data_IF_584134391492
#
_entry.id   IF_584134391492
#
_cell.length_a   1.000
_cell.length_b   1.000
_cell.length_c   1.000
_cell.angle_alpha   90.00
_cell.angle_beta   90.00
_cell.angle_gamma   90.00
#
_symmetry.space_group_name_H-M   'P 1'
#
loop_
_entity.id
_entity.type
_entity.pdbx_description
1 polymer ?
#
# COMPACT_ATOMS: atom_id res chain seq x y z
N UNK A 1 7.04 19.37 33.51
CA UNK A 1 7.57 18.40 32.25
C UNK A 1 7.89 17.21 32.39
N UNK A 2 7.58 16.20 33.02
CA UNK A 2 8.46 14.87 33.27
C UNK A 2 7.61 13.47 33.49
N UNK A 3 6.50 13.56 32.80
CA UNK A 3 5.78 12.57 33.39
C UNK A 3 5.29 11.61 32.12
N UNK A 4 4.80 12.57 30.49
CA UNK A 4 4.52 12.04 29.34
C UNK A 4 5.46 11.71 28.15
N UNK A 5 7.51 12.19 29.17
CA UNK A 5 7.85 11.76 28.20
C UNK A 5 8.72 10.43 28.55
N UNK A 6 8.43 9.80 30.00
CA UNK A 6 8.25 8.16 30.50
C UNK A 6 7.42 7.49 29.97
N UNK A 7 5.97 7.68 29.67
CA UNK A 7 5.01 6.79 29.01
C UNK A 7 5.66 6.44 27.67
N UNK A 8 6.22 7.60 26.59
CA UNK A 8 6.76 7.38 25.20
C UNK A 8 7.78 6.46 25.05
N UNK A 9 8.97 6.39 26.50
CA UNK A 9 10.34 5.46 25.72
C UNK A 9 9.45 4.12 26.86
N UNK A 10 8.63 3.76 27.94
CA UNK A 10 8.45 2.70 28.09
C UNK A 10 7.24 1.86 26.63
N UNK A 11 6.61 2.67 26.54
CA UNK A 11 6.19 2.12 25.08
C UNK A 11 6.74 1.29 24.07
N UNK A 12 7.84 2.48 23.65
CA UNK A 12 9.52 2.17 23.21
C UNK A 12 10.27 0.79 23.19
N UNK A 13 10.53 1.08 24.29
CA UNK A 13 11.14 -0.40 25.26
C UNK A 13 10.30 -2.02 24.91
N UNK A 14 9.10 -1.61 25.28
CA UNK A 14 8.06 -2.81 25.32
C UNK A 14 8.08 -3.20 23.47
N UNK A 15 8.18 -2.32 22.84
CA UNK A 15 8.54 -2.60 21.36
C UNK A 15 9.45 -2.54 20.79
N UNK A 16 10.56 -2.99 21.48
CA UNK A 16 11.87 -3.48 21.08
C UNK A 16 12.38 -4.86 22.13
N UNK A 17 11.17 -5.26 22.64
CA UNK A 17 11.07 -7.28 23.41
C UNK A 17 10.38 -8.03 22.43
N UNK A 18 10.21 -7.55 21.16
CA UNK A 18 9.73 -8.72 20.38
C UNK A 18 10.24 -9.50 19.77
N UNK A 19 10.99 -10.46 19.50
CA UNK A 19 12.00 -11.29 18.32
C UNK A 19 11.19 -11.66 17.56
N UNK A 20 10.38 -11.59 17.25
CA UNK A 20 8.83 -12.59 16.46
C UNK A 20 8.50 -11.84 15.07
N UNK A 21 9.41 -11.48 14.67
CA UNK A 21 9.01 -10.70 13.22
C UNK A 21 10.25 -10.91 11.75
N UNK A 22 10.71 -12.48 12.27
CA UNK A 22 11.95 -13.03 11.21
C UNK A 22 11.15 -13.71 9.95
N UNK A 23 10.56 -12.94 9.21
CA UNK A 23 10.82 -13.40 8.11
C UNK A 23 11.86 -14.35 7.85
N UNK A 24 11.51 -15.57 7.42
CA UNK A 24 12.93 -16.47 6.77
C UNK A 24 13.17 -16.23 5.36
N UNK A 25 13.90 -14.56 5.26
CA UNK A 25 14.46 -14.96 3.96
C UNK A 25 15.07 -15.90 3.29
N UNK A 26 14.93 -16.94 2.67
CA UNK A 26 15.55 -17.92 1.92
C UNK A 26 17.06 -18.09 2.08
N UNK A 27 17.42 -18.68 3.39
CA UNK A 27 18.82 -19.52 3.62
C UNK A 27 18.74 -20.95 3.02
N UNK A 28 18.96 -20.57 1.97
CA UNK A 28 19.47 -21.46 1.12
C UNK A 28 20.63 -22.20 1.40
N UNK A 29 20.75 -22.79 3.17
CA UNK A 29 22.03 -22.89 3.41
C UNK A 29 22.36 -24.61 2.92
N UNK A 30 23.27 -23.95 2.09
CA UNK A 30 24.02 -25.35 1.20
C UNK A 30 24.42 -26.11 2.20
N UNK A 31 24.67 -27.56 2.15
CA UNK A 31 25.10 -28.36 3.38
C UNK A 31 26.72 -28.12 3.00
N UNK A 32 27.66 -28.00 4.10
CA UNK A 32 29.10 -28.03 4.37
C UNK A 32 29.31 -29.45 4.38
N UNK A 33 29.88 -30.28 3.80
CA UNK A 33 30.15 -31.56 4.11
C UNK A 33 31.76 -31.21 5.17
N UNK A 34 31.09 -31.82 6.38
CA UNK A 34 31.95 -31.65 7.14
C UNK A 34 32.19 -33.47 7.23
N UNK A 35 33.32 -33.44 6.43
CA UNK A 35 33.85 -35.15 6.75
C UNK A 35 34.46 -35.60 7.55
N UNK A 36 34.03 -36.32 8.90
CA UNK A 36 34.14 -37.28 9.86
C UNK A 36 34.62 -38.36 9.65
N UNK A 37 35.49 -38.98 9.25
CA UNK A 37 35.85 -40.36 9.33
C UNK A 37 35.19 -41.12 10.27
N UNK A 38 34.80 -42.23 10.19
CA UNK A 38 34.23 -43.57 11.11
C UNK A 38 33.10 -42.51 12.36
N UNK A 39 31.87 -43.08 12.39
CA UNK A 39 31.60 -44.09 13.06
C UNK A 39 30.22 -45.12 12.27
N UNK A 40 30.21 -46.14 12.33
CA UNK A 40 29.55 -47.09 12.00
C UNK A 40 27.76 -46.95 12.46
N UNK A 41 26.69 -46.65 11.57
CA UNK A 41 25.56 -46.78 11.93
C UNK A 41 25.00 -46.39 12.61
N UNK A 42 24.76 -44.79 12.25
CA UNK A 42 23.48 -44.13 12.26
C UNK A 42 22.72 -43.52 11.29
N UNK A 43 21.77 -44.46 10.94
CA UNK A 43 20.83 -44.67 9.49
C UNK A 43 20.20 -43.20 10.03
N UNK A 44 20.42 -41.74 9.51
CA UNK A 44 19.52 -40.82 9.37
C UNK A 44 18.36 -40.57 8.89
N UNK A 45 17.46 -40.47 9.80
CA UNK A 45 15.66 -40.34 9.29
C UNK A 45 15.72 -38.98 8.58
N UNK A 46 16.06 -39.12 6.58
CA UNK A 46 15.34 -37.67 6.21
C UNK A 46 14.18 -37.81 6.43
N UNK A 47 13.25 -36.84 7.00
CA UNK A 47 12.00 -36.35 6.99
C UNK A 47 12.12 -34.83 6.08
N UNK A 48 11.34 -35.31 5.03
CA UNK A 48 10.80 -34.69 3.77
C UNK A 48 9.20 -33.68 4.15
N UNK A 49 9.16 -32.93 4.65
CA UNK A 49 8.52 -32.15 4.77
C UNK A 49 7.83 -30.90 3.59
N UNK A 50 6.37 -31.46 2.38
CA UNK A 50 6.21 -30.59 1.97
C UNK A 50 4.77 -29.93 1.71
N UNK A 51 5.12 -28.62 1.49
CA UNK A 51 4.20 -27.28 2.51
C UNK A 51 3.85 -27.06 0.65
N UNK A 52 2.58 -27.11 0.45
CA UNK A 52 1.94 -26.03 -0.60
C UNK A 52 0.85 -25.43 -0.31
N UNK A 53 0.59 -24.48 -1.02
CA UNK A 53 -0.22 -23.39 -0.95
C UNK A 53 -0.90 -23.00 -2.18
N UNK A 54 -1.78 -23.31 -2.41
CA UNK A 54 -2.79 -23.06 -3.82
C UNK A 54 -4.04 -22.67 -3.70
N UNK A 55 -5.12 -22.65 -4.64
CA UNK A 55 -6.11 -22.99 -4.31
C UNK A 55 -6.53 -24.54 -4.22
N UNK A 56 -5.78 -25.11 -5.42
CA UNK A 56 -5.93 -26.64 -5.91
C UNK A 56 -4.47 -27.21 -5.03
N UNK A 57 -5.03 -28.69 -4.70
CA UNK A 57 -3.70 -29.61 -4.09
C UNK A 57 -3.32 -29.92 -5.40
N UNK A 58 -2.10 -30.53 -4.93
CA UNK A 58 -1.07 -31.08 -6.03
C UNK A 58 -2.14 -32.17 -6.73
N UNK A 59 -1.32 -32.64 -7.84
CA UNK A 59 -2.55 -33.16 -8.52
C UNK A 59 -2.58 -34.89 -7.97
N UNK A 60 -1.12 -35.52 -7.59
CA UNK A 60 -1.26 -36.84 -6.74
C UNK A 60 -1.76 -36.79 -5.47
N UNK A 61 -1.85 -35.66 -4.93
CA UNK A 61 -2.97 -35.86 -3.68
C UNK A 61 -4.55 -35.84 -3.67
N UNK A 62 -5.28 -35.24 -5.31
CA UNK A 62 -6.34 -35.05 -5.81
C UNK A 62 -6.39 -36.47 -6.30
N UNK A 63 -5.50 -37.27 -7.25
CA UNK A 63 -5.58 -38.71 -7.14
C UNK A 63 -6.01 -39.55 -6.30
N UNK A 64 -5.40 -39.16 -4.96
CA UNK A 64 -5.09 -40.43 -4.34
C UNK A 64 -7.02 -40.02 -3.24
N UNK A 65 -7.42 -38.33 -2.92
CA UNK A 65 -8.74 -37.98 -2.53
C UNK A 65 -9.52 -38.81 -3.62
N UNK A 66 -9.78 -38.94 -5.24
CA UNK A 66 -10.43 -39.23 -5.97
C UNK A 66 -10.88 -40.79 -5.49
N UNK A 67 -9.93 -41.26 -5.20
CA UNK A 67 -9.52 -42.96 -5.03
C UNK A 67 -10.01 -43.27 -3.86
N UNK A 68 -9.51 -42.74 -2.81
CA UNK A 68 -10.63 -42.71 -1.52
C UNK A 68 -12.15 -42.15 -1.38
N UNK A 69 -12.32 -41.39 -1.89
CA UNK A 69 -13.74 -40.87 -2.25
C UNK A 69 -14.36 -40.45 -3.81
N UNK A 70 -14.97 -41.46 -4.14
CA UNK A 70 -14.75 -40.81 -5.52
C UNK A 70 -16.17 -39.58 -5.69
N UNK A 71 -15.45 -38.88 -6.25
CA UNK A 71 -16.19 -36.94 -6.71
C UNK A 71 -15.70 -36.15 -5.49
N UNK A 72 -14.66 -36.27 -5.08
CA UNK A 72 -13.70 -35.70 -4.17
C UNK A 72 -12.68 -34.29 -5.31
N UNK A 73 -12.47 -35.17 -6.73
CA UNK A 73 -11.61 -33.71 -7.19
C UNK A 73 -12.64 -32.79 -8.16
N UNK A 74 -13.86 -33.01 -8.52
CA UNK A 74 -14.77 -32.33 -8.78
C UNK A 74 -15.14 -31.36 -8.06
N UNK A 75 -15.29 -31.83 -6.71
CA UNK A 75 -15.66 -30.63 -5.27
C UNK A 75 -14.45 -29.82 -5.25
N UNK A 76 -13.03 -30.30 -4.80
CA UNK A 76 -12.17 -29.44 -4.80
C UNK A 76 -12.24 -28.47 -5.79
N UNK A 77 -12.14 -28.87 -7.16
CA UNK A 77 -12.50 -27.95 -8.27
C UNK A 77 -13.37 -26.91 -8.55
N UNK A 78 -14.51 -27.54 -7.77
CA UNK A 78 -15.67 -26.12 -7.60
C UNK A 78 -15.11 -25.25 -6.59
N UNK A 79 -14.59 -25.83 -5.36
CA UNK A 79 -14.36 -24.72 -4.16
C UNK A 79 -13.18 -23.85 -4.88
N UNK A 80 -12.11 -24.62 -5.57
CA UNK A 80 -10.62 -23.34 -5.88
C UNK A 80 -12.08 -22.23 -7.11
N UNK A 81 -12.72 -22.75 -7.66
CA UNK A 81 -13.33 -21.78 -9.00
C UNK A 81 -14.02 -20.83 -7.76
N UNK A 82 -14.72 -21.33 -6.75
CA UNK A 82 -15.48 -20.59 -5.93
C UNK A 82 -15.02 -19.82 -5.42
N UNK A 83 -13.63 -20.01 -4.90
CA UNK A 83 -12.61 -18.90 -4.21
C UNK A 83 -11.85 -18.24 -5.32
N UNK A 84 -11.46 -18.63 -6.99
CA UNK A 84 -11.32 -17.60 -7.71
C UNK A 84 -12.24 -16.88 -8.53
N UNK A 85 -13.39 -17.20 -8.01
CA UNK A 85 -14.94 -16.04 -8.50
C UNK A 85 -14.85 -14.93 -7.52
N UNK A 86 -14.82 -15.49 -6.32
CA UNK A 86 -14.83 -14.73 -4.85
C UNK A 86 -14.10 -13.58 -5.24
N UNK A 87 -12.19 -13.61 -4.85
CA UNK A 87 -11.19 -13.23 -5.35
C UNK A 87 -11.41 -12.21 -6.37
N UNK A 88 -12.13 -12.67 -7.37
CA UNK A 88 -12.28 -12.06 -8.81
C UNK A 88 -13.30 -10.74 -8.23
N UNK A 89 -14.59 -11.02 -7.43
CA UNK A 89 -15.50 -10.28 -7.21
C UNK A 89 -15.01 -8.86 -6.57
N UNK A 90 -13.99 -9.57 -5.67
CA UNK A 90 -13.33 -8.58 -4.63
C UNK A 90 -12.77 -7.24 -5.19
N UNK A 91 -11.64 -8.20 -6.18
CA UNK A 91 -10.82 -7.14 -7.04
C UNK A 91 -11.38 -5.78 -8.10
N UNK A 92 -12.75 -6.66 -8.49
CA UNK A 92 -13.55 -5.68 -9.53
C UNK A 92 -14.28 -4.69 -8.36
N UNK A 93 -14.41 -4.73 -6.84
CA UNK A 93 -15.56 -3.87 -6.15
C UNK A 93 -14.16 -3.30 -5.79
N UNK A 94 -12.96 -2.89 -5.58
CA UNK A 94 -11.88 -2.79 -5.29
C UNK A 94 -11.59 -1.61 -6.11
N UNK A 95 -11.33 -2.15 -7.63
CA UNK A 95 -11.06 -1.42 -9.40
C UNK A 95 -12.61 -0.18 -8.86
N UNK A 96 -14.13 -0.51 -8.88
CA UNK A 96 -14.74 0.24 -9.06
C UNK A 96 -14.71 1.88 -8.27
N UNK A 97 -14.56 1.05 -7.06
CA UNK A 97 -14.46 2.14 -5.70
C UNK A 97 -13.26 2.76 -6.35
N UNK A 98 -12.04 2.68 -7.04
CA UNK A 98 -11.17 3.36 -7.57
C UNK A 98 -11.44 4.20 -8.56
N UNK A 99 -12.01 3.58 -9.42
CA UNK A 99 -12.54 4.70 -10.26
C UNK A 99 -13.61 6.12 -9.88
N UNK A 100 -14.29 5.24 -9.02
CA UNK A 100 -15.60 6.23 -8.19
C UNK A 100 -14.11 7.31 -7.32
N UNK A 101 -13.90 7.18 -6.80
CA UNK A 101 -13.12 7.84 -5.82
C UNK A 101 -12.22 9.04 -7.07
N UNK A 102 -11.81 7.99 -8.14
CA UNK A 102 -10.68 9.07 -9.17
C UNK A 102 -11.29 10.41 -9.71
N UNK A 103 -12.53 9.89 -10.36
CA UNK A 103 -13.47 10.24 -10.78
C UNK A 103 -14.19 11.39 -9.81
N UNK A 104 -14.77 11.33 -8.52
CA UNK A 104 -14.98 12.46 -7.82
C UNK A 104 -13.85 13.66 -7.49
N UNK A 105 -12.76 13.04 -7.36
CA UNK A 105 -11.54 13.88 -6.70
C UNK A 105 -11.39 14.66 -8.19
N UNK A 106 -11.09 14.09 -9.44
CA UNK A 106 -11.18 14.84 -10.84
C UNK A 106 -12.00 16.02 -10.77
N UNK A 107 -13.61 15.75 -11.05
CA UNK A 107 -14.73 16.94 -10.58
C UNK A 107 -14.33 17.47 -9.73
N UNK A 108 -13.62 17.36 -8.40
CA UNK A 108 -13.42 18.37 -7.56
C UNK A 108 -12.13 19.10 -7.60
N UNK A 109 -11.34 18.71 -8.22
CA UNK A 109 -10.02 19.25 -8.59
C UNK A 109 -10.40 20.23 -9.60
N UNK A 110 -11.24 19.77 -10.71
CA UNK A 110 -11.49 20.73 -11.71
C UNK A 110 -12.74 21.95 -11.48
N UNK A 111 -12.99 21.79 -10.44
CA UNK A 111 -14.05 22.96 -10.09
C UNK A 111 -13.42 23.62 -8.75
N UNK A 112 -11.97 23.26 -7.87
CA UNK A 112 -11.56 23.87 -7.13
C UNK A 112 -10.11 24.94 -8.57
N UNK A 113 -9.96 24.15 -9.66
CA UNK A 113 -9.17 24.77 -10.78
C UNK A 113 -9.46 26.04 -11.19
N UNK A 114 -10.92 26.19 -11.46
CA UNK A 114 -11.86 27.16 -12.33
C UNK A 114 -11.65 28.22 -10.77
N UNK A 115 -12.43 27.94 -9.46
CA UNK A 115 -12.47 28.68 -8.75
C UNK A 115 -11.18 29.56 -8.53
N UNK A 116 -10.24 28.73 -8.20
CA UNK A 116 -8.86 29.73 -8.13
C UNK A 116 -8.41 30.55 -9.40
N UNK A 117 -8.75 29.94 -10.95
CA UNK A 117 -8.36 30.74 -11.95
C UNK A 117 -9.22 32.27 -11.60
N UNK A 118 -10.88 32.09 -11.37
CA UNK A 118 -11.50 33.17 -10.74
C UNK A 118 -10.68 34.18 -9.95
N UNK A 119 -10.65 33.48 -9.13
CA UNK A 119 -9.65 34.49 -7.82
C UNK A 119 -8.59 35.06 -7.92
N UNK A 120 -7.71 34.45 -9.31
CA UNK A 120 -6.08 34.88 -9.57
C UNK A 120 -6.96 36.19 -11.03
N UNK A 121 -7.69 35.66 -11.15
CA UNK A 121 -8.44 37.14 -12.48
C UNK A 121 -8.63 38.36 -11.59
N UNK A 122 -9.92 38.28 -10.45
CA UNK A 122 -10.19 38.94 -9.80
C UNK A 122 -8.77 39.84 -9.51
N UNK A 123 -7.94 39.50 -8.30
CA UNK A 123 -6.88 39.49 -7.71
C UNK A 123 -5.62 40.61 -8.99
N UNK A 124 -6.06 39.73 -10.53
CA UNK A 124 -4.81 40.59 -11.19
C UNK A 124 -5.50 41.85 -11.80
N UNK A 125 -6.84 41.78 -11.60
CA UNK A 125 -8.17 42.92 -12.10
C UNK A 125 -7.59 43.93 -11.11
N UNK A 126 -7.78 43.99 -9.47
CA UNK A 126 -7.43 44.79 -8.07
C UNK A 126 -6.29 45.07 -8.01
N UNK A 127 -5.46 44.80 -8.35
CA UNK A 127 -3.86 45.26 -8.52
C UNK A 127 -3.87 45.97 -9.78
N UNK A 128 -4.36 45.88 -10.72
CA UNK A 128 -4.22 46.44 -12.12
C UNK A 128 -4.94 47.87 -11.65
N UNK A 129 -6.15 47.71 -11.36
CA UNK A 129 -7.01 49.36 -10.35
C UNK A 129 -6.40 49.90 -9.54
N UNK A 130 -5.29 49.19 -8.33
CA UNK A 130 -4.67 49.94 -7.61
C UNK A 130 -3.83 50.74 -8.26
N UNK A 131 -2.77 49.53 -9.38
CA UNK A 131 -1.93 50.45 -9.93
C UNK A 131 -1.85 51.94 -10.59
N UNK A 132 -3.42 52.20 -11.24
CA UNK A 132 -3.63 53.11 -11.66
C UNK A 132 -3.88 54.66 -10.24
N UNK A 133 -3.84 53.96 -8.66
CA UNK A 133 -4.22 54.80 -8.10
C UNK A 133 -2.97 55.38 -7.01
N UNK A 134 -1.62 54.58 -7.57
CA UNK A 134 -0.66 55.73 -7.01
C UNK A 134 -0.26 54.92 -5.55
N UNK A 135 -0.92 53.49 -5.25
CA UNK A 135 -0.50 53.50 -4.23
C UNK A 135 0.49 52.03 -4.27
N UNK A 136 1.38 52.19 -4.71
CA UNK A 136 2.38 51.52 -5.61
C UNK A 136 3.18 50.56 -4.07
N UNK A 137 3.22 50.85 -3.28
CA UNK A 137 4.01 50.22 -2.22
C UNK A 137 3.07 49.23 -1.22
N UNK A 138 1.84 49.82 -1.20
CA UNK A 138 0.88 49.04 -0.23
C UNK A 138 0.68 48.38 -1.21
N UNK A 139 0.10 48.37 -2.48
CA UNK A 139 -0.49 47.10 -3.48
C UNK A 139 0.71 46.26 -3.86
N UNK A 140 2.19 46.48 -3.86
CA UNK A 140 3.05 45.48 -4.60
C UNK A 140 3.04 44.92 -3.36
N UNK A 141 3.13 44.83 -1.73
CA UNK A 141 2.81 44.37 -0.48
C UNK A 141 2.26 43.24 -0.83
N UNK A 142 1.09 43.71 -0.50
CA UNK A 142 -0.66 43.16 -0.46
C UNK A 142 -1.06 42.49 -1.63
N UNK A 143 -1.20 43.01 -2.66
CA UNK A 143 -0.82 42.26 -3.21
C UNK A 143 -0.44 40.90 -4.18
N UNK A 144 1.01 41.27 -4.26
CA UNK A 144 2.14 40.24 -4.48
C UNK A 144 2.34 38.92 -3.10
N UNK A 145 2.51 39.79 -2.38
CA UNK A 145 2.55 38.60 -0.92
C UNK A 145 1.43 37.67 -1.11
N UNK A 146 -0.05 38.09 -0.97
CA UNK A 146 -1.28 37.35 -0.81
C UNK A 146 -1.26 36.43 -1.92
N UNK A 147 -1.08 37.04 -2.76
CA UNK A 147 -1.17 35.87 -4.76
C UNK A 147 -0.29 34.77 -4.67
N UNK A 148 1.42 35.06 -4.17
CA UNK A 148 2.08 34.16 -4.31
C UNK A 148 1.44 32.97 -3.26
N UNK A 149 1.31 33.30 -2.22
CA UNK A 149 1.15 32.41 -1.06
C UNK A 149 -0.26 31.87 -1.65
N UNK A 150 -1.36 32.22 -2.41
CA UNK A 150 -2.39 31.71 -2.54
C UNK A 150 -1.70 30.90 -4.06
N UNK A 151 -1.66 31.27 -4.82
CA UNK A 151 -0.80 30.07 -6.00
C UNK A 151 0.03 28.99 -5.31
N UNK A 152 1.43 28.76 -4.13
CA UNK A 152 1.90 28.60 -4.12
C UNK A 152 0.88 26.84 -2.67
N UNK A 153 -0.61 27.50 -2.39
CA UNK A 153 -1.06 26.79 -1.71
C UNK A 153 -1.71 26.04 -2.95
N UNK A 154 -2.13 26.58 -4.13
CA UNK A 154 -3.22 25.74 -5.06
C UNK A 154 -2.37 24.80 -5.59
N UNK A 155 -0.99 24.90 -5.61
CA UNK A 155 0.11 24.31 -6.49
C UNK A 155 0.38 22.83 -5.60
N UNK A 156 0.45 22.92 -3.97
CA UNK A 156 0.76 22.09 -3.28
C UNK A 156 -0.48 21.09 -3.16
N UNK A 157 -1.47 21.38 -3.87
CA UNK A 157 -2.88 20.68 -3.42
C UNK A 157 -3.11 19.94 -4.16
N UNK A 158 -1.88 19.82 -5.47
CA UNK A 158 -2.09 18.64 -6.66
C UNK A 158 -1.66 17.60 -6.18
N UNK A 159 -2.75 16.66 -5.99
CA UNK A 159 -2.53 14.98 -5.70
C UNK A 159 -1.23 14.56 -6.33
N UNK A 160 0.32 14.10 -6.19
CA UNK A 160 1.14 13.39 -6.60
C UNK A 160 0.61 12.20 -6.94
N UNK A 161 0.53 11.75 -7.81
CA UNK A 161 0.49 9.94 -8.20
C UNK A 161 1.72 9.29 -7.41
N UNK A 162 1.06 8.68 -6.21
CA UNK A 162 1.98 7.92 -5.57
C UNK A 162 2.25 6.34 -6.36
N UNK A 163 3.63 6.91 -6.86
CA UNK A 163 3.93 5.20 -7.72
C UNK A 163 3.81 4.17 -6.91
#
# INVERSE_FOLDING_TARGET
>A
MGKASRLKRELRLAAMANPQGQTPATQQQQAHPIARPDRQGQVGQVVTQSAYIGPTPPPEHIEAYERMLPGAAARFLTLAEGEATHRRSHENAHVEIMKENAKASRILAGRGQLFAFVIAMTGIGAGFWLGLHNAQITGGIIGGGGLVTIILAFLRGSPTPSK
#
